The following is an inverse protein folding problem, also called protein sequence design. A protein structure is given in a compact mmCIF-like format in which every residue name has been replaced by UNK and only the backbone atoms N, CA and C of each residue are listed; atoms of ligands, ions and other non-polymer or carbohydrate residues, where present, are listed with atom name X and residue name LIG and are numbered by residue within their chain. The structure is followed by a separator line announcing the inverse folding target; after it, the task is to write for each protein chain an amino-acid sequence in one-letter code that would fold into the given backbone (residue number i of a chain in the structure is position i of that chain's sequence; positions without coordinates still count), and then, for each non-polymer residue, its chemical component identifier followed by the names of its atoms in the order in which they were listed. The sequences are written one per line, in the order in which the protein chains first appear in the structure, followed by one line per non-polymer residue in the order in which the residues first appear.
data_IF_883213606718
#
_entry.id   IF_883213606718
#
_cell.length_a   1.000
_cell.length_b   1.000
_cell.length_c   1.000
_cell.angle_alpha   90.00
_cell.angle_beta   90.00
_cell.angle_gamma   90.00
#
_symmetry.space_group_name_H-M   'P 1'
#
loop_
_entity.id
_entity.type
_entity.pdbx_description
1 polymer ?
#
# COMPACT_ATOMS: atom_id res chain seq x y z
N UNK A 1 -26.89 12.14 38.88
CA UNK A 1 -26.23 10.93 38.26
C UNK A 1 -25.22 10.95 37.34
N UNK A 2 -24.28 11.17 38.23
CA UNK A 2 -22.71 11.57 37.64
C UNK A 2 -22.15 10.27 37.05
N UNK A 3 -22.36 9.95 35.25
CA UNK A 3 -21.69 8.68 34.51
C UNK A 3 -20.29 9.21 34.53
N UNK A 4 -19.22 8.45 35.66
CA UNK A 4 -18.06 8.06 35.78
C UNK A 4 -18.04 7.10 34.65
N UNK A 5 -16.97 7.59 33.44
CA UNK A 5 -16.74 7.15 32.89
C UNK A 5 -14.91 6.42 32.86
N UNK A 6 -15.24 5.14 33.46
CA UNK A 6 -14.21 3.81 33.74
C UNK A 6 -13.69 3.37 32.30
N UNK A 7 -12.09 3.84 32.53
CA UNK A 7 -11.13 3.72 31.29
C UNK A 7 -11.01 2.56 30.44
N UNK A 8 -10.57 2.85 29.14
CA UNK A 8 -9.51 1.73 28.91
C UNK A 8 -8.25 2.68 28.06
N UNK A 9 -7.01 2.19 29.41
CA UNK A 9 -5.88 2.93 28.44
C UNK A 9 -5.68 2.44 26.95
N UNK A 10 -6.16 2.98 26.38
CA UNK A 10 -5.45 3.38 24.82
C UNK A 10 -4.03 3.00 24.79
N UNK A 11 -3.74 1.85 24.81
CA UNK A 11 -2.08 1.05 24.94
C UNK A 11 -1.47 1.90 24.06
N UNK A 12 -0.49 1.99 24.71
CA UNK A 12 0.88 3.06 23.99
C UNK A 12 1.33 2.85 22.96
N UNK A 13 1.05 2.79 21.72
CA UNK A 13 1.35 2.66 20.79
C UNK A 13 2.68 3.45 20.35
N UNK A 14 4.00 2.28 20.55
CA UNK A 14 5.23 3.13 20.41
C UNK A 14 4.66 4.39 19.35
N UNK A 15 5.25 5.39 19.79
CA UNK A 15 5.48 6.53 19.01
C UNK A 15 6.40 6.16 17.59
N UNK A 16 6.17 5.31 16.31
CA UNK A 16 7.32 5.80 15.52
C UNK A 16 8.68 7.01 16.01
N UNK A 17 9.77 6.19 16.59
CA UNK A 17 10.94 7.10 16.92
C UNK A 17 11.10 7.57 15.35
N UNK A 18 11.26 8.79 14.81
CA UNK A 18 11.50 9.42 13.78
C UNK A 18 13.05 8.87 13.15
N UNK A 19 13.03 8.00 12.64
CA UNK A 19 14.68 7.09 12.48
C UNK A 19 15.05 8.19 11.00
N UNK A 20 16.14 8.94 11.43
CA UNK A 20 16.49 9.84 10.26
C UNK A 20 16.34 9.97 8.97
N UNK A 21 16.00 11.21 8.52
CA UNK A 21 15.46 10.93 7.27
C UNK A 21 16.43 10.51 5.94
N UNK A 22 16.33 9.40 6.07
CA UNK A 22 16.77 8.32 4.66
C UNK A 22 16.03 8.35 3.43
N UNK A 23 16.66 9.13 2.52
CA UNK A 23 15.65 9.69 1.39
C UNK A 23 15.07 8.15 1.19
N UNK A 24 13.69 8.88 0.52
CA UNK A 24 13.29 7.20 -0.14
C UNK A 24 13.79 6.60 -0.77
N UNK A 25 14.63 7.06 -1.93
CA UNK A 25 15.55 6.55 -2.71
C UNK A 25 16.57 5.49 -1.89
N UNK A 26 17.03 5.93 -1.07
CA UNK A 26 18.20 5.42 0.15
C UNK A 26 17.15 4.41 0.97
N UNK A 27 15.61 4.35 1.27
CA UNK A 27 15.16 3.17 1.69
C UNK A 27 14.49 2.33 0.83
N UNK A 28 14.27 2.54 -0.41
CA UNK A 28 14.11 1.91 -1.73
C UNK A 28 15.66 0.62 -1.67
N UNK A 29 16.08 1.57 -1.81
CA UNK A 29 17.87 1.11 -2.13
C UNK A 29 18.38 -0.39 -1.20
N UNK A 30 18.40 0.05 0.12
CA UNK A 30 18.27 -1.15 1.20
C UNK A 30 17.68 -1.80 1.54
N UNK A 31 16.37 -1.23 0.86
CA UNK A 31 14.81 -2.30 1.57
C UNK A 31 14.42 -3.35 0.37
N UNK A 32 14.92 -3.40 -1.12
CA UNK A 32 14.70 -3.77 -2.27
C UNK A 32 13.80 -5.05 -2.31
N UNK A 33 14.74 -6.09 -1.54
CA UNK A 33 14.47 -7.15 -2.01
C UNK A 33 13.08 -7.86 -0.80
N UNK A 34 13.18 -7.30 0.18
CA UNK A 34 11.62 -7.32 0.75
C UNK A 34 10.33 -6.30 0.10
N UNK A 35 10.67 -5.29 -0.53
CA UNK A 35 9.61 -4.48 -0.83
C UNK A 35 9.48 -5.39 -2.58
N UNK A 36 10.51 -6.25 -3.28
CA UNK A 36 9.60 -6.91 -4.23
C UNK A 36 9.42 -8.47 -3.97
N UNK A 37 9.70 -8.71 -2.69
CA UNK A 37 8.82 -10.20 -2.15
C UNK A 37 7.54 -9.91 -1.72
N UNK A 38 7.59 -8.40 -0.92
CA UNK A 38 5.66 -8.55 -0.55
C UNK A 38 4.87 -8.56 -1.88
N UNK A 39 5.56 -7.27 -3.13
CA UNK A 39 5.16 -7.12 -4.10
C UNK A 39 4.57 -8.20 -4.66
N UNK A 40 5.74 -9.00 -4.85
CA UNK A 40 5.43 -10.77 -5.59
C UNK A 40 4.32 -11.28 -5.14
N UNK A 41 4.30 -11.40 -3.38
CA UNK A 41 3.15 -12.06 -2.58
C UNK A 41 1.79 -11.47 -2.73
N UNK A 42 1.72 -9.96 -3.18
CA UNK A 42 0.89 -9.51 -3.10
C UNK A 42 0.09 -9.51 -4.51
N UNK A 43 0.79 -10.00 -5.70
CA UNK A 43 0.74 -9.97 -7.73
C UNK A 43 0.00 -11.17 -7.73
N UNK A 44 -1.14 -11.01 -8.18
CA UNK A 44 -2.09 -12.72 -8.41
C UNK A 44 -1.34 -12.65 -10.55
N UNK A 45 -1.24 -14.04 -10.48
CA UNK A 45 -0.21 -14.47 -11.47
C UNK A 45 -1.62 -15.85 -12.07
N UNK A 46 -1.76 -16.03 -13.05
CA UNK A 46 -2.77 -16.76 -13.60
C UNK A 46 -1.53 -18.03 -13.98
N UNK A 47 -2.24 -19.27 -14.33
CA UNK A 47 -1.41 -20.30 -14.97
C UNK A 47 -1.26 -20.21 -15.99
N UNK A 48 -0.63 -19.73 -16.77
CA UNK A 48 0.23 -18.93 -17.84
C UNK A 48 1.07 -18.35 -17.44
N UNK A 49 1.40 -18.20 -15.86
CA UNK A 49 2.35 -17.09 -15.34
C UNK A 49 2.55 -15.21 -15.89
N UNK A 50 1.89 -14.65 -16.26
CA UNK A 50 0.95 -14.05 -16.59
C UNK A 50 0.46 -13.26 -15.23
N UNK A 51 1.16 -11.74 -14.96
CA UNK A 51 -0.13 -10.95 -13.70
C UNK A 51 -1.39 -10.86 -14.50
N UNK A 52 -2.27 -10.52 -13.42
CA UNK A 52 -3.56 -10.50 -14.05
C UNK A 52 -4.77 -9.96 -12.80
N UNK A 53 -5.13 -8.74 -12.99
CA UNK A 53 -6.19 -8.73 -11.90
C UNK A 53 -7.57 -9.45 -12.55
N UNK A 54 -7.95 -9.95 -10.82
CA UNK A 54 -8.78 -10.89 -10.98
C UNK A 54 -10.39 -10.07 -11.56
N UNK A 55 -11.35 -10.61 -11.95
CA UNK A 55 -12.52 -10.45 -12.13
C UNK A 55 -13.69 -10.13 -11.19
N UNK A 56 -13.83 -10.38 -9.89
CA UNK A 56 -14.07 -9.96 -9.06
C UNK A 56 -13.27 -8.87 -8.02
N UNK A 57 -11.85 -8.49 -8.87
CA UNK A 57 -11.38 -7.50 -8.20
C UNK A 57 -12.07 -5.77 -8.28
N UNK A 58 -11.79 -5.36 -7.22
CA UNK A 58 -13.24 -3.83 -7.26
C UNK A 58 -12.01 -2.68 -8.12
N UNK A 59 -10.46 -3.07 -8.37
CA UNK A 59 -10.09 -2.07 -9.04
C UNK A 59 -10.25 -2.65 -10.55
N UNK A 60 -11.03 -3.57 -10.89
CA UNK A 60 -11.07 -3.71 -12.57
C UNK A 60 -12.13 -2.66 -13.02
N UNK A 61 -12.97 -1.91 -12.28
CA UNK A 61 -13.97 -1.21 -12.76
C UNK A 61 -13.57 0.46 -12.65
N UNK A 62 -12.31 0.68 -11.84
CA UNK A 62 -12.03 1.85 -12.02
C UNK A 62 -11.36 2.22 -13.00
N UNK A 63 -11.85 3.57 -13.14
CA UNK A 63 -11.27 4.28 -14.88
C UNK A 63 -10.62 5.51 -14.28
N UNK A 64 -10.12 5.74 -13.32
CA UNK A 64 -9.27 7.07 -12.69
C UNK A 64 -7.99 6.89 -14.11
N UNK A 65 -7.35 5.53 -13.72
CA UNK A 65 -5.97 4.94 -14.54
C UNK A 65 -5.80 5.27 -15.95
N UNK A 66 -6.99 4.54 -16.42
CA UNK A 66 -7.21 4.86 -17.88
C UNK A 66 -7.35 6.46 -18.22
N UNK A 67 -8.14 7.33 -17.66
CA UNK A 67 -8.34 8.78 -17.58
C UNK A 67 -7.15 9.12 -17.62
N UNK A 68 -6.19 8.86 -16.88
CA UNK A 68 -5.06 9.74 -16.01
C UNK A 68 -3.96 9.02 -17.43
N UNK A 69 -3.91 7.94 -17.60
CA UNK A 69 -3.02 7.85 -19.05
C UNK A 69 -3.16 8.05 -20.19
N UNK A 70 -4.84 8.24 -20.49
CA UNK A 70 -4.99 8.99 -22.01
C UNK A 70 -4.89 10.54 -21.80
N UNK A 71 -4.83 11.00 -20.55
CA UNK A 71 -4.57 12.64 -20.44
C UNK A 71 -2.93 12.90 -20.32
N UNK A 72 -2.19 11.48 -20.18
CA UNK A 72 -0.59 11.90 -20.39
C UNK A 72 -0.13 11.97 -22.25
N UNK A 73 -1.53 10.74 -22.62
CA UNK A 73 -1.32 10.83 -23.92
C UNK A 73 -1.90 11.56 -25.01
N UNK A 74 -2.45 12.38 -24.72
CA UNK A 74 -2.75 14.05 -25.21
C UNK A 74 -1.81 14.97 -24.75
N UNK A 75 -0.78 14.95 -23.86
CA UNK A 75 0.32 15.56 -24.05
C UNK A 75 1.52 15.68 -24.93
#
# INVERSE_FOLDING_TARGET
MDKKYHGEEMDKMPIPQKKEDTTFTEFISKNKDVIDKIARSNTRINKSGLTVIPKDDTWLDETEWDEMYNNLKKK
#
